data_IF_556155795040
#
_entry.id   IF_556155795040
#
_cell.length_a   1.000
_cell.length_b   1.000
_cell.length_c   1.000
_cell.angle_alpha   90.00
_cell.angle_beta   90.00
_cell.angle_gamma   90.00
#
_symmetry.space_group_name_H-M   'P 1'
#
loop_
_entity.id
_entity.type
_entity.pdbx_description
1 polymer ?
#
# COMPACT_ATOMS: atom_id res chain seq x y z
N UNK A 1 32.16 -52.03 -33.61
CA UNK A 1 32.10 -53.51 -34.38
C UNK A 1 31.74 -54.55 -33.64
N UNK A 2 31.00 -55.45 -34.09
CA UNK A 2 30.31 -55.69 -35.04
C UNK A 2 28.65 -56.97 -34.08
N UNK A 3 27.61 -56.79 -34.45
CA UNK A 3 26.81 -56.67 -35.89
C UNK A 3 25.00 -57.08 -35.24
N UNK A 4 24.58 -56.80 -36.90
CA UNK A 4 22.81 -57.67 -37.00
C UNK A 4 21.79 -57.49 -36.07
N UNK A 5 21.06 -56.17 -37.99
CA UNK A 5 20.50 -56.65 -38.88
C UNK A 5 19.23 -56.31 -38.58
N UNK A 6 18.68 -55.83 -39.95
CA UNK A 6 17.11 -55.70 -40.06
C UNK A 6 16.14 -56.94 -40.99
N UNK A 7 15.13 -56.44 -41.88
CA UNK A 7 14.45 -55.71 -42.62
C UNK A 7 12.95 -55.37 -42.24
N UNK A 8 12.96 -54.01 -43.37
CA UNK A 8 11.66 -53.95 -43.41
C UNK A 8 10.61 -52.86 -43.23
N UNK A 9 9.54 -52.18 -43.67
CA UNK A 9 9.19 -51.50 -44.98
C UNK A 9 7.93 -51.31 -44.99
N UNK A 10 7.55 -49.56 -44.63
CA UNK A 10 6.87 -49.29 -46.16
C UNK A 10 6.19 -47.98 -45.90
N UNK A 11 6.33 -46.41 -46.84
CA UNK A 11 5.18 -45.52 -46.93
C UNK A 11 5.27 -45.44 -48.11
N UNK A 12 3.83 -44.70 -48.47
CA UNK A 12 4.12 -43.34 -49.33
C UNK A 12 3.04 -41.92 -48.41
N UNK A 13 2.56 -40.90 -49.25
CA UNK A 13 3.93 -40.01 -49.96
C UNK A 13 2.66 -38.82 -50.36
N UNK A 14 3.71 -37.48 -50.21
CA UNK A 14 2.73 -35.94 -50.56
C UNK A 14 2.16 -35.82 -51.64
N UNK A 15 1.76 -34.71 -51.44
CA UNK A 15 2.06 -33.12 -52.34
C UNK A 15 0.51 -32.25 -51.85
N UNK A 16 0.03 -31.24 -51.29
CA UNK A 16 1.44 -30.23 -51.53
C UNK A 16 0.45 -28.37 -51.94
N UNK A 17 0.77 -27.67 -51.47
CA UNK A 17 0.39 -26.47 -52.08
C UNK A 17 -0.95 -25.89 -52.50
N UNK A 18 -1.64 -25.07 -52.56
CA UNK A 18 -0.99 -23.45 -51.99
C UNK A 18 -2.20 -22.48 -52.57
N UNK A 19 -2.58 -21.12 -51.04
CA UNK A 19 -2.24 -19.91 -51.41
C UNK A 19 -3.68 -19.24 -51.92
N UNK A 20 -4.55 -18.43 -50.96
CA UNK A 20 -5.02 -16.89 -51.65
C UNK A 20 -6.21 -16.61 -51.86
N UNK A 21 -7.14 -15.68 -51.28
CA UNK A 21 -7.50 -14.73 -52.09
C UNK A 21 -9.34 -14.98 -51.71
N UNK A 22 -9.70 -13.60 -51.02
CA UNK A 22 -10.84 -12.76 -51.26
C UNK A 22 -12.19 -12.67 -52.40
N UNK A 23 -13.30 -12.64 -51.71
CA UNK A 23 -13.75 -11.92 -52.26
C UNK A 23 -15.91 -12.13 -52.06
N UNK A 24 -16.31 -11.05 -51.83
CA UNK A 24 -18.01 -11.12 -51.15
C UNK A 24 -19.13 -11.47 -51.79
N UNK A 25 -20.25 -10.97 -51.78
CA UNK A 25 -21.66 -10.96 -52.60
C UNK A 25 -22.27 -12.21 -52.17
N UNK A 26 -23.57 -12.57 -51.50
CA UNK A 26 -24.13 -11.21 -51.52
C UNK A 26 -25.97 -11.46 -51.27
N UNK A 27 -26.59 -11.25 -50.29
CA UNK A 27 -28.34 -11.26 -50.45
C UNK A 27 -29.02 -10.81 -49.96
N UNK A 28 -29.55 -9.52 -50.71
CA UNK A 28 -30.90 -9.01 -50.35
C UNK A 28 -32.35 -9.31 -50.08
N UNK A 29 -33.07 -8.86 -49.72
CA UNK A 29 -34.33 -9.09 -49.27
C UNK A 29 -35.03 -7.85 -48.27
N UNK A 30 -35.74 -6.76 -49.41
CA UNK A 30 -36.10 -5.81 -48.99
C UNK A 30 -37.48 -6.04 -48.18
N UNK A 31 -37.86 -4.98 -47.30
CA UNK A 31 -39.45 -4.73 -46.61
C UNK A 31 -39.36 -3.10 -46.67
N UNK A 32 -40.66 -3.10 -47.12
CA UNK A 32 -41.16 -1.49 -47.11
C UNK A 32 -42.15 -1.12 -45.79
N UNK A 33 -41.93 -0.30 -44.93
CA UNK A 33 -43.25 0.13 -44.13
C UNK A 33 -42.83 1.72 -43.97
N UNK A 34 -44.40 2.34 -43.52
CA UNK A 34 -43.89 3.84 -43.99
C UNK A 34 -44.26 4.24 -42.73
N UNK A 35 -43.59 5.85 -42.58
CA UNK A 35 -44.17 6.96 -41.79
C UNK A 35 -44.20 6.59 -40.09
N UNK A 36 -43.47 7.55 -39.69
CA UNK A 36 -44.47 8.34 -38.29
C UNK A 36 -43.18 9.38 -38.21
N UNK A 37 -44.38 10.92 -38.64
CA UNK A 37 -43.05 12.07 -38.04
C UNK A 37 -43.04 12.23 -36.36
N UNK A 38 -42.29 11.74 -35.61
CA UNK A 38 -42.29 12.39 -34.31
C UNK A 38 -41.70 13.70 -34.35
N UNK A 39 -42.63 14.84 -33.68
CA UNK A 39 -42.53 16.40 -33.34
C UNK A 39 -41.12 15.77 -32.41
N UNK A 40 -40.19 16.52 -32.46
CA UNK A 40 -39.23 16.55 -30.92
C UNK A 40 -39.54 17.32 -30.67
N UNK A 41 -40.17 17.40 -28.80
CA UNK A 41 -40.22 18.42 -28.25
C UNK A 41 -38.89 18.45 -27.43
N UNK A 42 -39.25 20.14 -27.49
CA UNK A 42 -37.44 20.94 -26.24
C UNK A 42 -37.19 20.17 -25.15
N UNK A 43 -35.84 19.61 -25.57
CA UNK A 43 -35.13 18.78 -24.70
C UNK A 43 -35.20 19.48 -23.42
N UNK A 44 -35.64 19.00 -22.31
CA UNK A 44 -35.05 19.15 -21.04
C UNK A 44 -34.14 18.86 -20.46
N UNK A 45 -33.45 20.20 -20.48
CA UNK A 45 -31.63 19.78 -19.73
C UNK A 45 -31.86 19.47 -18.44
N UNK A 46 -30.81 18.50 -18.53
CA UNK A 46 -31.01 17.80 -17.06
C UNK A 46 -29.36 18.53 -16.28
N UNK A 47 -29.75 19.21 -15.17
CA UNK A 47 -29.17 20.07 -14.41
C UNK A 47 -27.29 18.98 -14.04
N UNK A 48 -26.78 19.89 -14.91
CA UNK A 48 -25.26 19.22 -14.85
C UNK A 48 -24.65 19.50 -13.29
N UNK A 49 -24.41 18.57 -12.70
CA UNK A 49 -23.66 18.30 -12.06
C UNK A 49 -22.52 19.20 -11.76
N UNK A 50 -22.35 20.58 -10.92
CA UNK A 50 -20.74 21.21 -11.10
C UNK A 50 -19.90 20.43 -10.56
N UNK A 51 -18.77 20.21 -11.42
CA UNK A 51 -17.31 19.66 -11.17
C UNK A 51 -16.73 20.27 -9.70
N UNK A 52 -16.76 19.03 -8.78
CA UNK A 52 -16.20 19.47 -7.66
C UNK A 52 -15.27 20.24 -7.25
N UNK A 53 -15.25 21.54 -6.24
CA UNK A 53 -13.89 22.62 -6.44
C UNK A 53 -12.49 21.68 -6.31
N UNK A 54 -11.44 22.12 -7.04
CA UNK A 54 -10.48 21.40 -7.10
C UNK A 54 -9.59 21.49 -5.83
N UNK A 55 -9.20 20.57 -4.96
CA UNK A 55 -8.38 20.71 -3.98
C UNK A 55 -6.98 21.78 -4.17
N UNK A 56 -6.54 22.73 -3.72
CA UNK A 56 -5.18 22.94 -3.96
C UNK A 56 -4.39 22.14 -3.43
N UNK A 57 -3.55 21.97 -4.77
CA UNK A 57 -2.48 21.41 -5.04
C UNK A 57 -1.76 20.50 -6.25
N UNK A 58 -2.66 20.00 -6.57
CA UNK A 58 -2.37 19.02 -8.49
C UNK A 58 -3.37 19.48 -9.38
N UNK A 59 -2.94 19.19 -10.36
CA UNK A 59 -3.47 19.02 -11.43
C UNK A 59 -4.58 17.89 -11.27
N UNK A 60 -5.62 18.39 -12.51
CA UNK A 60 -6.34 17.02 -12.46
C UNK A 60 -5.65 15.88 -13.20
N UNK A 61 -5.17 15.84 -14.22
CA UNK A 61 -4.19 14.32 -14.11
C UNK A 61 -3.73 13.69 -13.27
N UNK A 62 -2.90 14.50 -12.36
CA UNK A 62 -2.20 13.79 -11.08
C UNK A 62 -3.56 14.04 -9.85
N UNK A 63 -4.92 14.15 -10.04
CA UNK A 63 -5.57 14.05 -8.82
C UNK A 63 -6.10 12.44 -8.96
N UNK A 64 -6.46 11.77 -7.27
CA UNK A 64 -7.28 10.87 -7.69
C UNK A 64 -8.43 11.38 -6.51
N UNK A 65 -9.88 11.18 -6.79
CA UNK A 65 -10.93 11.39 -5.80
C UNK A 65 -11.89 9.98 -5.91
N UNK A 66 -11.87 9.41 -4.93
CA UNK A 66 -12.83 8.43 -4.98
C UNK A 66 -13.99 8.44 -4.12
N UNK A 67 -15.31 8.85 -4.05
CA UNK A 67 -16.59 8.34 -3.33
C UNK A 67 -16.23 6.73 -2.71
N UNK A 68 -16.32 6.29 -1.85
CA UNK A 68 -16.64 4.89 -1.89
C UNK A 68 -18.21 4.37 -1.70
N UNK A 69 -18.57 3.32 -1.88
CA UNK A 69 -20.12 2.89 -1.65
C UNK A 69 -20.54 3.21 -0.59
N UNK A 70 -20.03 3.29 0.52
CA UNK A 70 -20.46 3.75 2.16
C UNK A 70 -20.31 4.96 2.56
N UNK A 71 -20.10 5.77 1.69
CA UNK A 71 -20.10 7.15 1.53
C UNK A 71 -19.20 8.14 1.89
N UNK A 72 -18.31 7.64 2.18
CA UNK A 72 -16.46 8.25 2.56
C UNK A 72 -15.81 8.60 1.26
N UNK A 73 -15.31 9.57 1.25
CA UNK A 73 -14.64 10.04 -0.08
C UNK A 73 -13.13 10.01 0.75
N UNK A 74 -12.22 9.89 -0.16
CA UNK A 74 -10.79 9.71 -0.37
C UNK A 74 -10.43 10.91 -1.33
N UNK A 75 -9.42 11.76 -0.99
CA UNK A 75 -8.50 12.60 -2.35
C UNK A 75 -7.41 12.56 -2.51
N UNK A 76 -6.28 12.40 -2.78
CA UNK A 76 -5.10 12.69 -2.71
C UNK A 76 -4.17 13.58 -4.32
N UNK A 77 -3.24 13.93 -4.12
CA UNK A 77 -2.15 14.17 -5.02
C UNK A 77 -1.41 12.77 -5.58
N UNK A 78 -0.76 12.36 -6.84
CA UNK A 78 -0.11 11.30 -7.13
C UNK A 78 0.97 12.29 -8.09
N UNK A 79 2.01 11.52 -7.49
CA UNK A 79 3.21 11.59 -8.57
C UNK A 79 4.31 10.53 -8.84
N UNK A 80 4.91 10.67 -9.75
CA UNK A 80 6.01 9.60 -9.48
C UNK A 80 7.57 9.88 -10.09
N UNK A 81 8.04 9.24 -8.69
CA UNK A 81 9.54 10.16 -8.46
C UNK A 81 10.65 9.27 -8.82
N UNK A 82 11.60 9.49 -9.25
CA UNK A 82 13.17 9.11 -9.70
C UNK A 82 13.55 8.06 -9.49
N UNK A 83 13.16 7.58 -7.95
CA UNK A 83 13.65 6.43 -7.09
C UNK A 83 12.50 5.75 -6.29
N UNK A 84 11.49 6.99 -5.77
CA UNK A 84 10.69 6.01 -4.95
C UNK A 84 9.25 4.90 -5.72
N UNK A 85 9.48 5.83 -7.06
CA UNK A 85 8.38 5.72 -7.17
C UNK A 85 6.92 6.17 -7.09
N UNK A 86 5.79 5.44 -6.96
CA UNK A 86 4.66 6.06 -6.80
C UNK A 86 4.87 7.06 -4.95
N UNK A 87 4.44 8.55 -4.99
CA UNK A 87 4.53 8.82 -4.03
C UNK A 87 3.18 10.03 -4.31
N UNK A 88 2.53 9.59 -2.54
CA UNK A 88 1.40 10.44 -2.48
C UNK A 88 1.65 11.04 -1.78
N UNK A 89 0.77 12.54 -2.31
CA UNK A 89 0.64 13.79 -1.61
C UNK A 89 -0.83 14.29 -1.21
N UNK A 90 -0.92 15.22 -0.58
CA UNK A 90 -1.69 15.57 0.29
C UNK A 90 -3.54 15.10 0.27
N UNK A 91 -2.90 14.12 1.02
CA UNK A 91 -4.03 12.93 1.46
C UNK A 91 -4.77 13.45 1.81
N UNK A 92 -6.49 13.42 1.86
CA UNK A 92 -7.47 13.95 3.05
C UNK A 92 -8.48 12.80 2.34
N UNK A 93 -9.28 12.44 3.60
CA UNK A 93 -10.18 11.58 4.17
C UNK A 93 -11.29 12.33 4.60
N UNK A 94 -12.53 12.52 3.87
CA UNK A 94 -13.94 12.80 4.15
C UNK A 94 -14.92 11.75 4.56
N UNK A 95 -15.38 11.58 5.60
CA UNK A 95 -16.03 10.18 6.32
C UNK A 95 -17.40 10.50 5.98
N UNK A 96 -18.33 9.64 6.29
CA UNK A 96 -19.65 9.90 5.78
C UNK A 96 -20.40 10.73 7.07
N UNK A 97 -20.94 11.84 6.44
CA UNK A 97 -21.70 12.39 7.20
C UNK A 97 -20.53 13.81 7.78
N UNK A 98 -19.30 14.31 7.67
CA UNK A 98 -18.57 15.45 7.39
C UNK A 98 -18.85 16.20 6.81
N UNK A 99 -18.94 17.67 6.40
CA UNK A 99 -19.08 18.46 5.52
C UNK A 99 -17.36 18.71 4.74
N UNK A 100 -16.10 18.55 5.67
CA UNK A 100 -15.08 19.04 4.80
C UNK A 100 -14.31 17.95 5.26
N UNK A 101 -13.49 17.64 4.43
CA UNK A 101 -12.49 16.69 4.35
C UNK A 101 -11.12 17.28 5.39
N UNK A 102 -10.89 16.11 5.67
CA UNK A 102 -10.03 16.03 6.68
C UNK A 102 -8.37 15.58 6.79
N UNK A 103 -7.70 16.79 6.29
CA UNK A 103 -6.02 16.03 5.59
C UNK A 103 -5.23 15.34 6.75
N UNK A 104 -4.86 14.26 6.39
CA UNK A 104 -4.24 13.00 7.19
C UNK A 104 -2.74 13.42 6.71
N UNK A 105 -2.55 13.07 5.60
CA UNK A 105 -0.40 12.59 5.04
C UNK A 105 -1.04 14.27 4.74
N UNK A 106 0.71 15.20 4.07
CA UNK A 106 1.26 15.75 3.27
C UNK A 106 1.78 14.93 2.42
N UNK A 107 2.82 13.92 2.78
CA UNK A 107 3.06 13.39 1.20
C UNK A 107 3.02 11.51 2.65
N UNK A 108 3.73 10.50 1.27
CA UNK A 108 3.66 9.64 2.08
C UNK A 108 4.38 8.47 0.67
N UNK A 109 5.12 7.94 0.72
CA UNK A 109 6.04 7.52 0.07
C UNK A 109 7.06 6.33 0.68
N UNK A 110 7.60 5.15 -0.55
CA UNK A 110 8.45 4.55 0.05
C UNK A 110 9.80 5.33 0.15
N UNK A 111 10.80 4.42 1.08
CA UNK A 111 11.59 5.76 1.60
C UNK A 111 13.01 4.61 1.72
N UNK A 112 13.28 3.37 1.55
CA UNK A 112 14.31 2.22 0.93
C UNK A 112 14.05 0.61 0.53
N UNK A 113 13.93 0.00 -0.24
CA UNK A 113 14.00 -1.24 -0.28
C UNK A 113 15.38 -1.75 0.04
N UNK A 114 15.82 -2.31 1.31
CA UNK A 114 17.17 -3.14 1.59
C UNK A 114 17.65 -4.32 1.22
N UNK A 115 18.22 -5.13 0.24
CA UNK A 115 18.22 -6.57 0.02
C UNK A 115 19.68 -7.08 0.54
N UNK A 116 19.92 -7.30 1.46
CA UNK A 116 21.14 -8.31 1.72
C UNK A 116 21.16 -9.21 1.71
N UNK A 117 22.00 -10.19 1.08
CA UNK A 117 21.97 -11.71 0.93
C UNK A 117 22.83 -12.28 2.18
N UNK A 118 22.44 -13.53 2.26
CA UNK A 118 23.01 -14.00 3.85
C UNK A 118 24.35 -14.27 3.76
N UNK A 119 25.11 -14.36 2.39
CA UNK A 119 26.04 -14.98 1.61
C UNK A 119 27.07 -13.41 2.41
N UNK A 120 26.82 -12.55 2.37
CA UNK A 120 27.59 -11.10 2.68
C UNK A 120 28.26 -10.58 0.87
N UNK A 121 28.22 -11.21 0.13
CA UNK A 121 28.55 -10.90 -1.43
C UNK A 121 27.81 -9.88 -1.49
N UNK A 122 26.29 -9.43 -1.89
CA UNK A 122 25.22 -8.83 -2.63
C UNK A 122 24.48 -7.97 -1.10
N UNK A 123 24.12 -6.99 -1.56
CA UNK A 123 23.70 -6.14 -0.75
C UNK A 123 23.09 -4.61 -1.38
N UNK A 124 21.65 -4.82 -1.92
CA UNK A 124 21.17 -3.92 -2.97
C UNK A 124 19.76 -2.92 -1.95
N UNK A 125 20.03 -1.84 -2.64
CA UNK A 125 19.71 -0.40 -2.38
C UNK A 125 18.10 -0.09 -3.26
N UNK A 126 17.50 -1.01 -3.13
CA UNK A 126 16.93 -0.91 -5.15
C UNK A 126 15.90 0.56 -5.43
N UNK A 127 15.61 0.99 -4.47
CA UNK A 127 15.38 2.64 -4.82
C UNK A 127 16.35 3.83 -5.22
N UNK A 128 17.51 3.48 -4.53
CA UNK A 128 18.59 4.76 -4.25
C UNK A 128 19.81 3.94 -5.30
N UNK A 129 19.53 2.91 -6.04
CA UNK A 129 20.75 2.18 -6.83
C UNK A 129 20.54 0.75 -7.44
N UNK A 130 19.28 0.31 -7.69
CA UNK A 130 18.81 -0.40 -8.93
C UNK A 130 17.79 -0.15 -9.89
N UNK A 131 17.60 1.17 -10.30
CA UNK A 131 16.94 1.42 -11.10
C UNK A 131 14.94 1.21 -10.80
N UNK A 132 14.84 1.28 -9.71
CA UNK A 132 13.92 0.60 -9.05
C UNK A 132 12.41 1.67 -10.24
N UNK A 133 12.45 2.95 -9.81
CA UNK A 133 11.51 3.51 -10.38
C UNK A 133 11.59 3.49 -11.75
N UNK A 134 12.61 3.31 -12.78
CA UNK A 134 12.42 3.82 -14.32
C UNK A 134 12.13 2.31 -14.71
N UNK A 135 12.32 0.87 -14.38
CA UNK A 135 11.69 -0.31 -14.07
C UNK A 135 10.10 -0.44 -13.63
N UNK A 136 9.53 0.56 -14.12
CA UNK A 136 7.78 0.68 -13.95
C UNK A 136 7.52 -0.57 -15.19
N UNK A 137 6.53 -1.25 -14.75
CA UNK A 137 5.59 -1.95 -15.46
C UNK A 137 4.36 -1.58 -16.71
N UNK A 138 4.20 -2.20 -17.63
CA UNK A 138 3.13 -1.65 -17.45
C UNK A 138 1.74 -2.61 -17.36
N UNK A 139 1.00 -2.12 -17.12
CA UNK A 139 0.20 -3.29 -16.55
C UNK A 139 -1.03 -3.35 -17.52
N UNK A 140 -1.82 -4.50 -17.58
CA UNK A 140 -3.00 -5.36 -17.97
C UNK A 140 -3.88 -4.89 -17.79
N UNK A 141 -4.96 -5.01 -18.92
CA UNK A 141 -6.66 -4.19 -17.75
C UNK A 141 -7.01 -5.02 -16.86
N UNK A 142 -6.65 -7.03 -16.81
CA UNK A 142 -7.24 -7.60 -15.91
C UNK A 142 -6.24 -7.64 -14.60
N UNK A 143 -5.42 -6.96 -14.18
CA UNK A 143 -4.66 -6.69 -13.06
C UNK A 143 -5.18 -5.51 -12.59
N UNK A 144 -5.71 -4.65 -12.87
CA UNK A 144 -6.92 -3.76 -12.30
C UNK A 144 -8.16 -3.97 -12.40
N UNK A 145 -8.94 -4.80 -12.27
CA UNK A 145 -10.29 -5.30 -12.31
C UNK A 145 -10.99 -3.81 -11.72
N UNK A 146 -12.00 -3.78 -12.94
CA UNK A 146 -12.61 -2.71 -12.24
C UNK A 146 -12.35 -1.68 -11.72
N UNK A 147 -11.41 -1.11 -12.02
CA UNK A 147 -10.33 0.37 -12.07
C UNK A 147 -10.06 1.10 -13.02
N UNK A 148 -9.35 1.92 -13.16
CA UNK A 148 -8.80 2.69 -14.37
C UNK A 148 -7.18 2.60 -14.00
N UNK A 149 -6.27 2.19 -15.41
CA UNK A 149 -4.79 2.40 -15.85
C UNK A 149 -4.67 3.74 -16.03
N UNK A 150 -3.67 4.18 -15.19
CA UNK A 150 -3.17 5.77 -16.00
C UNK A 150 -1.51 5.68 -16.00
N UNK A 151 -1.60 6.02 -17.49
CA UNK A 151 0.27 6.82 -18.04
C UNK A 151 0.74 6.98 -16.94
N UNK A 152 1.69 6.68 -17.03
CA UNK A 152 2.93 7.44 -15.72
C UNK A 152 4.14 7.68 -16.65
N UNK A 153 4.14 9.65 -17.17
CA UNK A 153 5.30 9.24 -17.20
C UNK A 153 6.72 9.11 -16.25
N UNK A 154 7.82 8.51 -16.83
CA UNK A 154 8.34 8.00 -16.03
C UNK A 154 9.64 8.94 -15.68
N UNK A 155 10.49 9.67 -14.76
CA UNK A 155 11.43 10.41 -14.97
C UNK A 155 12.45 9.45 -15.43
N UNK A 156 13.60 10.09 -16.19
CA UNK A 156 15.09 9.31 -15.99
C UNK A 156 15.15 7.75 -16.49
N UNK A 157 13.72 7.52 -17.59
CA UNK A 157 13.26 6.17 -18.21
C UNK A 157 14.05 6.62 -19.87
N UNK A 158 13.96 5.41 -20.51
CA UNK A 158 14.57 5.42 -22.12
C UNK A 158 13.56 6.29 -22.38
N UNK A 159 14.32 7.18 -23.23
CA UNK A 159 13.42 8.14 -24.26
C UNK A 159 12.49 7.86 -25.13
N UNK A 160 12.88 6.42 -25.36
CA UNK A 160 11.65 5.69 -26.82
C UNK A 160 10.40 5.32 -26.17
N UNK A 161 10.26 5.22 -24.91
CA UNK A 161 8.89 4.50 -24.34
C UNK A 161 8.51 5.21 -22.52
N UNK A 162 8.85 6.93 -22.45
CA UNK A 162 9.14 8.12 -21.13
C UNK A 162 7.72 7.88 -21.23
N UNK A 163 6.39 6.76 -21.01
CA UNK A 163 5.52 6.76 -20.74
C UNK A 163 5.12 5.49 -20.40
N UNK A 164 4.51 4.97 -19.04
CA UNK A 164 3.92 3.35 -19.28
C UNK A 164 2.86 3.56 -17.89
N UNK A 165 1.71 2.70 -19.01
CA UNK A 165 0.94 2.30 -17.89
C UNK A 165 0.61 1.69 -16.89
N UNK A 166 1.38 2.09 -15.82
CA UNK A 166 2.04 1.24 -14.77
C UNK A 166 0.80 1.88 -13.48
N UNK A 167 0.14 2.96 -13.37
CA UNK A 167 -0.45 3.19 -12.40
C UNK A 167 -1.64 2.56 -12.09
N UNK A 168 -2.47 1.48 -11.34
CA UNK A 168 -3.62 1.08 -11.22
C UNK A 168 -4.32 2.09 -10.35
N UNK A 169 -5.70 2.31 -10.16
CA UNK A 169 -6.80 2.90 -9.17
C UNK A 169 -8.02 2.09 -9.59
N UNK A 170 -8.41 1.39 -8.04
CA UNK A 170 -9.60 0.33 -8.19
C UNK A 170 -10.47 0.73 -6.87
N UNK A 171 -11.34 0.42 -6.81
CA UNK A 171 -11.92 -0.25 -5.33
C UNK A 171 -12.38 -1.72 -5.16
N UNK A 172 -11.65 -2.59 -4.23
CA UNK A 172 -12.01 -3.60 -3.88
C UNK A 172 -13.02 -3.93 -2.33
N UNK A 173 -13.43 -4.82 -1.92
CA UNK A 173 -14.13 -5.33 -0.87
C UNK A 173 -13.09 -5.39 0.23
N UNK A 174 -13.45 -5.12 1.60
CA UNK A 174 -12.38 -5.56 2.47
C UNK A 174 -12.86 -6.44 4.12
N UNK A 175 -14.18 -6.75 3.14
CA UNK A 175 -15.55 -7.67 4.46
C UNK A 175 -15.91 -6.50 5.50
N UNK A 176 -16.45 -7.56 6.36
CA UNK A 176 -17.23 -6.54 7.51
C UNK A 176 -16.31 -5.38 7.75
N UNK A 177 -17.63 -4.12 7.71
CA UNK A 177 -17.02 -2.77 8.80
C UNK A 177 -17.44 -2.87 9.84
N UNK A 178 -18.59 -3.55 9.86
CA UNK A 178 -18.79 -3.67 11.34
C UNK A 178 -20.15 -4.69 11.17
N UNK A 179 -20.47 -5.93 12.47
CA UNK A 179 -21.59 -6.55 12.79
C UNK A 179 -21.37 -6.45 14.26
N UNK A 180 -23.10 -6.11 14.27
CA UNK A 180 -23.06 -6.22 15.81
C UNK A 180 -24.87 -6.86 15.79
N UNK A 181 -24.80 -7.62 17.07
CA UNK A 181 -26.01 -8.00 17.36
C UNK A 181 -27.13 -7.16 18.04
N UNK A 182 -28.43 -7.07 18.40
CA UNK A 182 -29.54 -5.82 19.02
C UNK A 182 -29.85 -6.74 20.41
N UNK A 183 -29.06 -6.19 21.53
CA UNK A 183 -29.43 -6.70 22.67
C UNK A 183 -31.03 -6.79 22.97
N UNK A 184 -31.79 -5.88 22.79
CA UNK A 184 -33.29 -5.74 23.06
C UNK A 184 -33.98 -5.88 21.76
N UNK A 185 -33.41 -5.72 20.69
CA UNK A 185 -34.34 -6.48 19.68
C UNK A 185 -33.93 -7.75 18.61
N UNK A 186 -33.59 -9.04 19.18
CA UNK A 186 -33.40 -10.19 19.06
C UNK A 186 -33.49 -10.80 17.90
N UNK A 187 -34.17 -10.32 16.76
CA UNK A 187 -33.94 -10.63 15.33
C UNK A 187 -33.10 -9.43 14.12
N UNK A 188 -32.68 -8.12 14.84
CA UNK A 188 -32.25 -7.08 14.02
C UNK A 188 -30.49 -7.35 14.57
N UNK A 189 -30.22 -7.09 13.19
CA UNK A 189 -28.43 -7.18 13.14
C UNK A 189 -28.21 -6.12 12.01
N UNK A 190 -27.55 -5.12 12.98
CA UNK A 190 -26.42 -3.69 12.11
C UNK A 190 -25.12 -4.88 11.49
N UNK A 191 -25.23 -4.91 10.39
CA UNK A 191 -24.01 -4.85 9.28
C UNK A 191 -23.78 -4.42 8.16
N UNK A 192 -22.73 -3.96 7.83
CA UNK A 192 -22.35 -3.69 6.58
C UNK A 192 -20.88 -4.40 6.16
N UNK A 193 -20.73 -4.38 4.63
CA UNK A 193 -19.34 -4.46 4.24
C UNK A 193 -19.27 -3.46 3.80
N UNK A 194 -17.45 -3.47 4.13
CA UNK A 194 -16.76 -2.18 3.89
C UNK A 194 -16.20 -1.88 2.51
N UNK A 195 -15.75 -1.16 2.26
CA UNK A 195 -14.70 -1.22 0.81
C UNK A 195 -13.37 -0.14 0.87
N UNK A 196 -12.41 -0.29 0.21
CA UNK A 196 -11.33 0.45 0.34
C UNK A 196 -11.37 0.73 -1.06
N UNK A 197 -10.29 2.47 -1.79
CA UNK A 197 -9.64 2.72 -2.60
C UNK A 197 -8.27 1.78 -2.51
N UNK A 198 -8.01 0.99 -4.15
CA UNK A 198 -6.68 0.53 -3.95
C UNK A 198 -5.54 1.21 -4.53
N UNK A 199 -5.26 1.71 -4.88
CA UNK A 199 -3.93 2.28 -5.39
C UNK A 199 -2.58 1.52 -5.36
N UNK A 200 -1.64 1.47 -6.82
CA UNK A 200 -0.60 0.72 -6.65
C UNK A 200 0.29 0.54 -8.15
N UNK A 201 1.15 0.48 -8.10
CA UNK A 201 2.12 0.08 -9.16
C UNK A 201 2.76 -1.26 -8.90
N UNK A 202 3.78 -1.21 -10.40
CA UNK A 202 4.75 -2.88 -9.87
C UNK A 202 5.69 -2.05 -10.58
N UNK A 203 7.14 -2.53 -10.32
CA UNK A 203 8.41 -2.09 -10.16
C UNK A 203 9.13 -3.78 -10.63
N UNK A 204 10.01 -3.85 -11.51
CA UNK A 204 10.75 -5.09 -11.92
C UNK A 204 12.12 -4.43 -11.12
N UNK A 205 12.60 -5.27 -10.61
CA UNK A 205 14.47 -5.29 -9.99
C UNK A 205 15.05 -6.66 -10.19
N UNK A 206 15.83 -6.74 -11.31
CA UNK A 206 16.49 -8.11 -11.70
C UNK A 206 15.71 -9.05 -11.54
N UNK A 207 15.06 -9.86 -10.80
CA UNK A 207 14.63 -11.15 -10.86
C UNK A 207 13.17 -10.83 -10.46
N UNK A 208 13.51 -9.76 -8.91
CA UNK A 208 12.22 -9.24 -8.63
C UNK A 208 11.23 -8.43 -8.96
N UNK A 209 9.96 -8.76 -8.89
CA UNK A 209 8.73 -7.81 -8.76
C UNK A 209 8.14 -7.15 -7.44
N UNK A 210 8.05 -6.17 -7.29
CA UNK A 210 7.27 -5.21 -6.10
C UNK A 210 6.09 -4.26 -6.40
N UNK A 211 5.14 -4.83 -5.77
CA UNK A 211 3.91 -4.37 -6.12
C UNK A 211 3.72 -3.42 -4.89
N UNK A 212 3.92 -2.04 -4.75
CA UNK A 212 3.52 -0.66 -4.20
C UNK A 212 2.25 -0.61 -3.91
N UNK A 213 1.89 -1.25 -2.99
CA UNK A 213 0.32 -0.81 -2.43
C UNK A 213 0.02 -0.09 -1.44
N UNK A 214 -0.46 0.48 -1.91
CA UNK A 214 -1.99 1.95 -0.93
C UNK A 214 -3.15 1.34 -1.01
N UNK A 215 -3.63 1.11 0.09
CA UNK A 215 -5.30 0.95 0.67
C UNK A 215 -5.97 1.57 1.58
N UNK A 216 -6.65 2.42 1.54
CA UNK A 216 -7.62 3.58 1.87
C UNK A 216 -9.17 3.40 1.96
N UNK A 217 -9.09 2.84 3.39
CA UNK A 217 -10.39 2.00 3.64
C UNK A 217 -10.73 3.19 4.02
N UNK A 218 -12.89 3.00 3.77
CA UNK A 218 -13.55 3.37 3.87
C UNK A 218 -14.45 4.19 5.85
N UNK A 219 -13.80 3.56 6.98
CA UNK A 219 -13.28 3.56 8.08
C UNK A 219 -12.12 4.77 8.13
N UNK A 220 -11.66 5.42 7.54
CA UNK A 220 -10.30 6.17 7.32
C UNK A 220 -8.90 5.17 7.61
N UNK A 221 -8.76 4.09 7.79
CA UNK A 221 -7.55 3.21 8.13
C UNK A 221 -7.01 3.47 6.62
N UNK A 222 -5.49 3.54 6.84
CA UNK A 222 -4.56 3.52 5.49
C UNK A 222 -3.82 2.13 5.68
N UNK A 223 -3.80 1.34 4.76
CA UNK A 223 -2.77 -0.11 4.52
C UNK A 223 -1.73 0.15 3.56
N UNK A 224 -1.03 0.26 4.19
CA UNK A 224 0.69 0.17 3.30
C UNK A 224 1.30 -1.46 3.53
N UNK A 225 1.16 -1.85 1.98
CA UNK A 225 2.20 -2.80 1.94
C UNK A 225 3.14 -2.76 0.34
N UNK A 226 4.14 -3.46 0.35
CA UNK A 226 4.94 -4.19 -0.46
C UNK A 226 4.68 -5.43 -0.64
N UNK A 227 3.96 -5.85 -2.04
CA UNK A 227 4.02 -7.00 -2.64
C UNK A 227 5.43 -7.95 -3.18
N UNK A 228 6.49 -8.78 -2.57
CA UNK A 228 7.55 -9.27 -3.00
C UNK A 228 7.09 -10.32 -3.63
N UNK A 229 7.55 -9.89 -5.19
CA UNK A 229 6.80 -11.50 -6.09
C UNK A 229 7.97 -11.51 -7.46
N UNK A 230 7.46 -12.44 -8.49
CA UNK A 230 8.52 -12.67 -9.48
C UNK A 230 9.35 -13.99 -9.68
N UNK A 231 10.85 -13.82 -9.86
CA UNK A 231 11.18 -15.21 -9.69
C UNK A 231 12.64 -14.79 -8.50
N UNK A 232 12.86 -16.40 -8.34
CA UNK A 232 14.21 -16.27 -7.31
C UNK A 232 15.52 -16.19 -7.99
N UNK A 233 16.52 -15.28 -7.61
CA UNK A 233 17.72 -15.68 -8.17
C UNK A 233 18.32 -16.92 -8.74
N UNK A 234 18.32 -16.84 -9.64
CA UNK A 234 19.19 -18.57 -10.66
C UNK A 234 20.77 -18.73 -9.93
N UNK A 235 20.69 -17.36 -10.26
CA UNK A 235 22.55 -17.11 -10.32
C UNK A 235 23.27 -17.71 -8.80
N UNK A 236 21.94 -17.79 -7.43
CA UNK A 236 22.26 -17.56 -6.61
C UNK A 236 22.19 -19.16 -5.64
N UNK A 237 22.12 -20.06 -6.82
CA UNK A 237 21.81 -21.44 -6.67
C UNK A 237 22.88 -22.72 -6.23
N UNK A 238 23.63 -21.67 -5.27
CA UNK A 238 24.82 -22.30 -5.10
C UNK A 238 24.81 -22.81 -3.23
N UNK A 239 23.70 -22.05 -2.16
CA UNK A 239 24.44 -21.66 -1.14
C UNK A 239 24.12 -23.25 -0.04
N UNK A 240 24.79 -24.17 -0.75
CA UNK A 240 24.86 -25.51 0.27
C UNK A 240 25.68 -25.41 1.57
N UNK A 241 26.19 -23.98 2.15
CA UNK A 241 26.54 -24.09 3.37
C UNK A 241 25.77 -23.43 4.45
N UNK A 242 24.28 -24.07 4.04
CA UNK A 242 23.54 -23.40 5.47
C UNK A 242 22.90 -22.25 5.28
N UNK A 243 23.17 -21.09 4.23
CA UNK A 243 22.84 -20.06 3.93
C UNK A 243 21.65 -20.11 3.17
N UNK A 244 21.48 -21.02 2.37
CA UNK A 244 20.37 -21.21 1.57
C UNK A 244 19.44 -22.34 2.13
N UNK A 245 18.58 -22.80 0.82
CA UNK A 245 17.54 -23.39 1.23
C UNK A 245 17.21 -24.55 -0.32
N UNK A 246 17.60 -26.12 -0.11
CA UNK A 246 17.50 -26.56 -1.31
C UNK A 246 16.04 -26.52 -1.87
N UNK A 247 16.09 -26.58 -3.14
CA UNK A 247 15.26 -26.50 -4.04
C UNK A 247 15.55 -27.59 -5.38
N UNK A 248 14.41 -27.57 -5.81
CA UNK A 248 14.07 -28.68 -7.32
C UNK A 248 14.11 -30.04 -6.63
N UNK A 249 14.30 -30.67 -8.03
CA UNK A 249 14.50 -32.13 -7.40
C UNK A 249 15.60 -32.63 -7.19
N UNK A 250 16.04 -33.65 -5.96
CA UNK A 250 16.76 -34.31 -5.61
C UNK A 250 17.94 -33.65 -4.38
N UNK A 251 17.49 -31.96 -3.91
CA UNK A 251 18.74 -30.65 -3.52
C UNK A 251 19.48 -30.84 -4.06
N UNK A 252 19.59 -30.19 -5.59
CA UNK A 252 20.80 -30.03 -6.12
C UNK A 252 21.46 -28.59 -6.14
N UNK A 253 20.49 -28.08 -6.08
CA UNK A 253 20.41 -26.50 -6.21
C UNK A 253 19.89 -26.01 -4.71
N UNK A 254 20.77 -24.80 -4.53
CA UNK A 254 20.25 -24.19 -3.01
C UNK A 254 20.29 -22.54 -3.40
N UNK A 255 19.18 -22.23 -3.32
CA UNK A 255 18.34 -20.64 -3.32
C UNK A 255 19.47 -19.98 -2.01
N UNK A 256 19.85 -19.15 -2.01
CA UNK A 256 20.93 -18.37 -0.81
C UNK A 256 19.59 -17.41 -0.43
N UNK A 257 19.47 -17.35 1.02
CA UNK A 257 18.55 -16.64 1.86
C UNK A 257 18.77 -15.14 1.98
N UNK A 258 17.95 -14.35 1.66
CA UNK A 258 18.57 -12.90 1.94
C UNK A 258 17.57 -11.89 2.78
N UNK A 259 17.10 -11.02 3.25
CA UNK A 259 16.31 -10.30 3.68
C UNK A 259 15.51 -9.24 2.86
N UNK A 260 14.72 -8.44 3.05
CA UNK A 260 14.01 -7.54 2.20
C UNK A 260 13.33 -6.79 3.41
N UNK A 261 14.30 -5.41 3.49
CA UNK A 261 13.89 -4.22 4.31
C UNK A 261 12.91 -2.98 3.93
N UNK A 262 11.83 -3.11 3.80
CA UNK A 262 10.86 -1.76 3.47
C UNK A 262 10.90 -0.98 4.19
N UNK A 263 11.09 0.28 3.74
CA UNK A 263 10.80 1.84 4.82
C UNK A 263 9.66 2.21 3.77
N UNK A 264 8.71 2.74 4.64
CA UNK A 264 8.15 3.82 4.35
C UNK A 264 8.32 5.11 4.88
N UNK A 265 8.18 6.19 4.18
CA UNK A 265 8.57 8.32 4.95
C UNK A 265 6.67 8.57 4.79
N UNK A 266 6.54 9.11 6.33
CA UNK A 266 5.35 9.43 6.19
C UNK A 266 4.99 11.02 6.96
N UNK A 267 4.88 12.09 6.31
CA UNK A 267 4.57 13.18 6.97
C UNK A 267 3.36 13.62 7.01
N UNK A 268 2.80 13.94 8.61
CA UNK A 268 1.54 13.82 8.94
C UNK A 268 1.29 15.94 8.54
N UNK A 269 0.03 15.56 7.90
CA UNK A 269 -0.41 17.00 7.71
C UNK A 269 -1.69 16.79 8.59
N UNK A 270 -2.09 16.61 9.90
CA UNK A 270 -3.12 16.65 10.37
C UNK A 270 -4.03 17.91 10.65
N UNK A 271 -5.11 17.60 9.88
CA UNK A 271 -6.05 19.28 9.78
C UNK A 271 -5.78 20.36 9.63
N UNK A 272 -4.49 19.56 8.12
CA UNK A 272 -3.81 21.05 7.47
C UNK A 272 -2.92 21.75 8.33
N UNK A 273 -1.91 20.91 9.30
CA UNK A 273 -0.76 21.53 10.64
C UNK A 273 0.19 20.33 10.27
N UNK A 274 1.02 20.71 9.53
CA UNK A 274 2.47 19.96 10.01
C UNK A 274 3.29 20.06 11.38
N UNK A 275 2.84 20.67 12.37
CA UNK A 275 3.15 20.64 13.70
C UNK A 275 2.32 19.46 14.76
N UNK A 276 2.29 18.35 13.90
CA UNK A 276 1.27 17.39 14.64
C UNK A 276 2.65 16.45 16.07
N UNK A 277 2.30 16.14 17.17
CA UNK A 277 2.75 15.37 18.09
C UNK A 277 2.82 14.08 18.10
N UNK A 278 4.00 13.40 18.34
CA UNK A 278 3.65 11.93 18.81
C UNK A 278 3.60 11.65 19.90
N UNK A 279 2.75 10.69 20.82
CA UNK A 279 2.41 10.46 21.94
C UNK A 279 2.85 8.65 21.84
N UNK A 280 3.81 8.24 22.43
CA UNK A 280 4.09 6.91 22.97
C UNK A 280 2.60 6.19 23.98
N UNK A 281 2.57 4.99 23.70
CA UNK A 281 1.61 4.63 24.85
C UNK A 281 2.44 3.36 25.41
N UNK A 282 2.45 2.99 26.70
CA UNK A 282 2.92 1.70 27.33
C UNK A 282 2.35 1.62 28.36
N UNK A 283 1.55 0.19 28.25
CA UNK A 283 0.87 -0.67 29.61
C UNK A 283 1.40 -1.31 30.17
N UNK A 284 1.63 -1.29 31.58
CA UNK A 284 2.33 -2.55 32.47
C UNK A 284 1.21 -3.33 32.94
N UNK A 285 1.34 -4.91 32.86
CA UNK A 285 0.17 -5.70 33.26
C UNK A 285 0.40 -5.84 34.54
N UNK A 286 -0.07 -5.84 35.93
CA UNK A 286 0.43 -6.36 37.00
C UNK A 286 -0.80 -7.84 37.62
N UNK A 287 0.07 -8.47 38.47
CA UNK A 287 -0.94 -9.56 38.85
C UNK A 287 -1.83 -9.28 39.54
N UNK A 288 -2.93 -10.19 39.79
CA UNK A 288 -4.46 -9.97 40.47
C UNK A 288 -4.03 -9.58 42.16
N UNK A 289 -4.53 -8.65 42.58
CA UNK A 289 -4.24 -8.13 43.92
C UNK A 289 -4.83 -9.02 45.00
N UNK A 290 -5.84 -9.86 44.62
CA UNK A 290 -6.47 -10.87 45.35
C UNK A 290 -7.03 -12.05 44.64
N UNK A 291 -7.10 -12.96 45.55
CA UNK A 291 -7.40 -14.50 44.50
C UNK A 291 -8.91 -14.68 44.08
N UNK A 292 -9.79 -13.65 44.10
CA UNK A 292 -11.02 -13.81 43.19
C UNK A 292 -10.89 -12.80 41.99
N UNK A 293 -9.56 -12.07 41.94
CA UNK A 293 -9.12 -11.00 41.33
C UNK A 293 -8.76 -11.39 39.82
N UNK A 294 -8.88 -10.39 38.67
CA UNK A 294 -7.65 -10.74 37.38
C UNK A 294 -6.93 -9.79 37.52
N UNK A 295 -5.91 -9.96 36.37
CA UNK A 295 -4.98 -9.27 36.46
C UNK A 295 -5.15 -8.07 35.82
N UNK A 296 -4.72 -6.86 35.93
CA UNK A 296 -4.65 -5.47 35.93
C UNK A 296 -3.69 -5.15 34.90
N UNK A 297 -4.29 -3.87 34.02
CA UNK A 297 -3.40 -3.34 33.08
C UNK A 297 -3.38 -1.64 33.56
N UNK A 298 -2.33 -0.87 33.65
CA UNK A 298 -2.25 0.56 33.67
C UNK A 298 -1.30 1.41 32.31
N UNK A 299 -1.90 1.86 31.72
CA UNK A 299 -1.18 2.64 30.73
C UNK A 299 -0.48 3.81 30.89
N UNK A 300 0.70 3.87 30.59
CA UNK A 300 0.89 5.37 30.25
C UNK A 300 1.20 6.15 29.46
N UNK A 301 1.26 7.08 29.31
CA UNK A 301 1.35 7.96 27.95
C UNK A 301 2.47 9.25 27.92
N UNK A 302 3.51 8.75 26.95
CA UNK A 302 4.79 9.50 27.31
C UNK A 302 4.85 10.50 25.86
N UNK A 303 4.67 12.10 26.09
CA UNK A 303 5.11 12.91 24.75
C UNK A 303 6.14 12.47 24.03
N UNK A 304 6.35 12.19 23.10
CA UNK A 304 7.79 12.38 22.11
C UNK A 304 8.09 13.56 21.64
N UNK A 305 8.43 14.51 22.53
CA UNK A 305 9.27 15.54 22.22
C UNK A 305 10.30 16.10 21.44
N UNK A 306 11.53 14.80 21.42
CA UNK A 306 12.10 14.60 20.02
C UNK A 306 12.52 13.31 19.43
N UNK A 307 13.36 13.05 18.57
CA UNK A 307 13.62 12.35 17.91
C UNK A 307 13.70 10.76 18.14
N UNK A 308 13.29 9.96 18.13
CA UNK A 308 13.05 8.79 18.61
C UNK A 308 13.73 7.41 17.30
N UNK A 309 14.35 6.57 17.83
CA UNK A 309 14.20 5.15 17.08
C UNK A 309 13.27 4.20 18.02
N UNK A 310 12.60 3.52 17.69
CA UNK A 310 11.40 2.62 18.51
C UNK A 310 10.92 1.41 18.23
N UNK A 311 11.13 0.75 19.05
CA UNK A 311 10.66 -0.98 18.82
C UNK A 311 9.39 -1.31 19.22
N UNK A 312 8.46 -2.02 18.31
CA UNK A 312 7.25 -2.52 19.13
C UNK A 312 7.16 -3.65 19.87
N UNK A 313 6.75 -3.70 20.89
CA UNK A 313 6.88 -4.42 21.91
C UNK A 313 5.41 -4.88 22.40
N UNK A 314 5.10 -5.90 22.93
CA UNK A 314 3.63 -6.26 23.90
C UNK A 314 3.25 -4.66 24.83
N UNK A 315 2.03 -4.31 24.29
CA UNK A 315 1.66 -3.17 25.02
C UNK A 315 2.23 -1.88 24.54
N UNK A 316 2.79 -2.03 23.58
CA UNK A 316 3.39 -0.40 23.16
C UNK A 316 2.96 -0.19 21.99
N UNK A 317 2.34 1.23 21.61
CA UNK A 317 2.21 1.76 20.30
C UNK A 317 2.71 3.00 20.18
N UNK A 318 1.74 3.84 19.18
CA UNK A 318 2.76 5.55 19.03
C UNK A 318 0.95 6.08 18.22
N UNK A 319 0.72 7.36 18.60
CA UNK A 319 0.01 7.92 17.59
C UNK A 319 0.79 9.34 17.69
N UNK A 320 0.48 9.59 15.85
CA UNK A 320 0.23 10.75 15.60
C UNK A 320 -1.30 11.92 16.12
N UNK A 321 -0.43 13.11 16.32
CA UNK A 321 -1.98 13.99 17.44
C UNK A 321 -1.98 15.13 16.52
N UNK A 322 -3.26 15.49 15.73
CA UNK A 322 -3.62 17.05 15.46
C UNK A 322 -3.12 18.20 16.56
N UNK A 323 -2.25 19.01 15.65
CA UNK A 323 -1.63 20.00 16.47
C UNK A 323 -3.52 21.24 17.26
N UNK A 324 -3.85 20.83 15.83
CA UNK A 324 -5.41 21.98 16.24
C UNK A 324 -6.70 21.38 15.91
N UNK A 325 -6.91 19.92 15.04
CA UNK A 325 -8.31 19.85 15.24
C UNK A 325 -8.69 18.66 16.04
N UNK A 326 -10.29 18.67 16.29
CA UNK A 326 -10.41 18.09 17.24
C UNK A 326 -11.91 17.02 16.53
N UNK A 327 -12.45 16.23 17.08
CA UNK A 327 -14.04 15.34 16.91
C UNK A 327 -14.96 16.27 17.59
N UNK A 328 -16.30 15.68 17.58
CA UNK A 328 -17.00 16.13 17.94
C UNK A 328 -17.38 16.27 19.52
N UNK A 329 -16.79 15.22 20.31
CA UNK A 329 -16.65 15.82 21.52
C UNK A 329 -15.78 16.21 22.02
N UNK A 330 -14.66 17.03 21.28
CA UNK A 330 -13.47 17.48 21.43
C UNK A 330 -11.81 16.59 21.98
N UNK A 331 -12.16 15.68 21.95
CA UNK A 331 -10.77 14.70 21.52
C UNK A 331 -9.94 15.35 20.34
N UNK A 332 -8.71 15.09 20.44
CA UNK A 332 -7.79 15.53 19.80
C UNK A 332 -7.59 14.77 18.67
N UNK A 333 -8.27 14.88 17.46
CA UNK A 333 -7.70 14.11 16.26
C UNK A 333 -6.54 13.62 16.20
N UNK A 334 -6.18 11.96 16.04
CA UNK A 334 -4.87 11.44 15.95
C UNK A 334 -4.97 10.36 14.73
N UNK A 335 -3.67 9.90 14.77
CA UNK A 335 -3.73 8.66 14.35
C UNK A 335 -2.88 7.29 14.33
N UNK A 336 -3.13 6.56 14.76
CA UNK A 336 -2.56 5.14 15.51
C UNK A 336 -1.74 4.53 14.51
N UNK A 337 -0.18 4.13 14.89
CA UNK A 337 0.65 3.20 14.33
C UNK A 337 0.26 1.56 14.12
N UNK A 338 -0.12 1.16 13.13
CA UNK A 338 -0.46 -0.09 13.68
C UNK A 338 0.57 -1.50 12.91
N UNK A 339 1.41 -1.55 13.48
CA UNK A 339 2.58 -2.39 13.15
C UNK A 339 2.31 -3.42 12.58
N UNK A 340 2.64 -3.98 11.00
CA UNK A 340 2.31 -5.76 10.56
C UNK A 340 3.63 -6.27 11.45
N UNK A 341 3.00 -7.56 10.73
CA UNK A 341 4.45 -8.89 10.83
C UNK A 341 5.87 -7.92 10.80
N UNK A 342 6.67 -8.11 11.42
CA UNK A 342 7.94 -8.26 10.86
C UNK A 342 8.76 -8.86 11.37
N UNK A 343 9.99 -9.40 10.76
CA UNK A 343 11.25 -10.66 10.97
C UNK A 343 12.47 -9.46 10.81
N UNK A 344 12.56 -8.29 11.73
CA UNK A 344 14.02 -7.44 11.55
C UNK A 344 15.65 -7.79 11.46
N UNK A 345 16.01 -7.41 10.40
CA UNK A 345 17.15 -7.51 10.21
C UNK A 345 18.34 -6.32 10.84
N UNK A 346 19.17 -6.99 11.64
CA UNK A 346 20.22 -6.23 12.65
C UNK A 346 21.33 -6.18 12.05
N UNK A 347 21.70 -6.45 10.91
CA UNK A 347 22.93 -6.37 10.18
C UNK A 347 23.55 -4.99 9.49
N UNK A 348 22.65 -3.59 9.75
CA UNK A 348 22.50 -2.40 9.42
C UNK A 348 22.16 -1.33 10.58
N UNK A 349 23.13 -0.31 10.69
CA UNK A 349 22.62 0.54 12.14
C UNK A 349 20.67 1.11 11.37
N UNK A 350 20.35 1.30 10.19
CA UNK A 350 19.13 1.87 10.06
C UNK A 350 18.34 0.93 10.18
N UNK A 351 18.51 -0.97 10.20
CA UNK A 351 17.12 -1.68 10.05
C UNK A 351 16.93 -2.00 11.21
N UNK A 352 18.10 -1.91 12.70
CA UNK A 352 17.82 -2.14 13.96
C UNK A 352 16.44 -1.68 14.16
N UNK A 353 15.77 -0.94 14.31
CA UNK A 353 14.60 -0.22 14.79
C UNK A 353 13.20 -0.51 14.05
N UNK A 354 12.23 -0.81 14.29
CA UNK A 354 10.66 -1.18 13.57
C UNK A 354 10.84 0.45 12.90
N UNK A 355 10.45 1.07 13.81
CA UNK A 355 10.29 2.87 13.48
C UNK A 355 11.30 3.57 13.65
N UNK A 356 11.54 4.93 13.16
CA UNK A 356 12.06 6.39 13.58
C UNK A 356 11.31 7.29 13.32
N UNK A 357 11.40 8.52 14.61
CA UNK A 357 10.60 9.96 13.95
C UNK A 357 11.93 10.86 14.03
N UNK A 358 11.76 11.48 12.96
CA UNK A 358 12.89 12.41 12.82
C UNK A 358 12.14 14.23 12.67
N UNK A 359 13.16 14.93 12.85
CA UNK A 359 12.50 16.33 13.11
C UNK A 359 12.21 16.43 11.22
N UNK A 360 11.42 17.01 10.56
CA UNK A 360 11.80 17.25 9.39
C UNK A 360 12.75 18.06 8.54
N UNK A 361 13.24 17.22 7.29
CA UNK A 361 14.23 17.79 6.84
C UNK A 361 14.13 17.46 5.23
N UNK A 362 14.37 18.73 4.38
CA UNK A 362 13.89 18.66 2.68
C UNK A 362 14.93 17.50 2.14
N UNK A 363 15.69 17.34 2.76
CA UNK A 363 17.24 16.23 2.05
C UNK A 363 16.53 15.18 2.54
N UNK A 364 15.91 14.79 3.36
CA UNK A 364 15.90 13.51 4.29
C UNK A 364 14.86 12.96 3.65
N UNK A 365 14.87 11.65 2.59
CA UNK A 365 13.52 10.69 1.66
C UNK A 365 14.00 9.54 1.47
N UNK A 366 14.72 9.22 1.98
CA UNK A 366 14.84 7.60 1.89
C UNK A 366 15.70 7.64 3.45
N UNK A 367 15.70 6.30 4.05
CA UNK A 367 15.90 5.43 5.23
C UNK A 367 17.33 5.71 5.26
N UNK A 368 17.59 5.62 3.89
CA UNK A 368 19.27 5.58 3.51
C UNK A 368 20.30 5.90 2.43
N UNK A 369 21.16 6.49 1.73
CA UNK A 369 21.83 6.56 1.07
C UNK A 369 20.93 7.93 0.34
N UNK A 370 20.50 9.04 0.59
CA UNK A 370 20.14 9.86 0.01
C UNK A 370 20.66 10.93 -0.66
N UNK A 371 20.73 10.90 -1.99
CA UNK A 371 21.40 11.28 -3.20
C UNK A 371 21.33 13.13 -3.08
N UNK A 372 20.50 13.77 -2.41
CA UNK A 372 20.78 15.03 -2.85
C UNK A 372 20.40 15.48 -1.02
N UNK A 373 21.28 14.87 -0.27
CA UNK A 373 21.44 15.93 0.84
C UNK A 373 23.17 15.97 0.80
N UNK A 374 23.31 17.34 1.71
CA UNK A 374 25.31 17.73 1.11
C UNK A 374 26.16 16.54 1.61
N UNK A 375 27.32 16.82 1.32
CA UNK A 375 28.58 15.86 1.52
C UNK A 375 28.98 16.53 3.09
N UNK A 376 28.97 15.16 3.96
CA UNK A 376 28.90 15.52 5.36
C UNK A 376 27.82 14.59 6.25
N UNK A 377 26.59 15.09 5.58
CA UNK A 377 24.90 14.74 6.08
C UNK A 377 25.37 13.39 6.11
N UNK A 378 24.55 12.77 7.35
CA UNK A 378 24.89 11.54 8.22
C UNK A 378 23.92 11.04 7.40
N UNK A 379 24.20 9.56 6.78
CA UNK A 379 23.64 8.73 5.78
C UNK A 379 22.39 7.95 5.60
N UNK A 380 21.95 7.95 6.94
CA UNK A 380 20.87 6.77 7.30
C UNK A 380 20.38 7.07 8.49
N UNK A 381 19.17 7.06 8.33
CA UNK A 381 17.63 7.63 9.99
C UNK A 381 18.52 6.95 11.17
N UNK A 382 19.09 6.03 11.76
CA UNK A 382 19.81 6.04 12.97
C UNK A 382 21.04 6.79 12.96
N UNK A 383 21.00 8.13 12.15
CA UNK A 383 21.88 8.97 12.49
C UNK A 383 21.77 10.20 12.29
N UNK A 384 20.08 10.14 12.13
CA UNK A 384 19.69 11.45 12.54
C UNK A 384 18.91 11.72 13.95
N UNK A 385 18.46 10.41 13.84
CA UNK A 385 17.96 10.44 15.50
C UNK A 385 19.26 10.80 16.70
N UNK A 386 19.42 12.31 16.67
CA UNK A 386 20.50 12.40 18.00
C UNK A 386 19.80 13.62 18.84
N UNK A 387 18.41 13.86 18.98
CA UNK A 387 18.05 14.27 19.99
C UNK A 387 17.53 15.97 20.01
N UNK A 388 17.31 16.13 18.37
CA UNK A 388 16.75 17.31 18.18
C UNK A 388 15.23 17.11 18.51
N UNK A 389 14.83 18.33 18.72
CA UNK A 389 12.92 18.62 19.32
C UNK A 389 11.88 18.28 17.94
N UNK A 390 11.21 18.25 18.25
CA UNK A 390 10.00 17.69 17.01
C UNK A 390 9.08 18.64 16.92
N UNK A 391 9.23 19.95 15.84
CA UNK A 391 7.76 20.85 15.53
C UNK A 391 7.42 20.35 14.10
N UNK A 392 7.97 19.71 13.16
CA UNK A 392 7.26 18.93 12.15
C UNK A 392 7.60 17.69 12.01
N UNK A 393 7.05 16.68 12.94
CA UNK A 393 8.01 15.39 12.82
C UNK A 393 7.15 14.07 11.68
N UNK A 394 8.77 13.60 11.10
CA UNK A 394 8.39 12.87 10.31
C UNK A 394 8.23 11.35 10.88
N UNK A 395 7.80 10.08 10.25
CA UNK A 395 7.45 8.86 10.86
C UNK A 395 8.11 7.88 9.53
N UNK A 396 8.76 7.09 10.00
CA UNK A 396 9.63 6.30 9.66
C UNK A 396 9.65 4.83 9.82
N UNK A 397 8.45 4.13 9.10
CA UNK A 397 8.42 2.48 9.23
C UNK A 397 9.37 1.73 8.83
N UNK A 398 9.37 0.86 9.18
CA UNK A 398 10.58 -0.51 8.75
C UNK A 398 9.87 -1.52 8.70
N UNK A 399 9.44 -2.17 7.71
CA UNK A 399 8.98 -3.80 8.60
C UNK A 399 9.66 -4.63 7.55
N UNK A 400 10.39 -5.95 8.10
CA UNK A 400 11.37 -6.87 7.36
C UNK A 400 10.95 -7.95 7.33
N UNK A 401 11.33 -8.64 6.19
CA UNK A 401 11.10 -10.15 6.08
C UNK A 401 12.75 -10.70 6.00
N UNK A 402 12.71 -12.35 6.20
CA UNK A 402 13.68 -12.91 6.19
C UNK A 402 13.07 -14.01 5.14
N UNK A 403 14.00 -14.09 4.04
CA UNK A 403 13.37 -15.02 2.55
C UNK A 403 14.31 -16.26 2.71
N UNK A 404 13.87 -17.25 3.45
CA UNK A 404 14.89 -18.49 3.39
C UNK A 404 13.37 -19.05 2.16
N UNK A 405 14.31 -19.57 0.83
CA UNK A 405 13.32 -19.54 0.27
C UNK A 405 12.47 -21.42 0.26
N UNK A 406 11.40 -21.19 -0.44
CA UNK A 406 10.71 -23.04 -0.78
C UNK A 406 10.90 -23.42 -2.34
N UNK A 407 10.40 -24.34 -2.28
CA UNK A 407 10.17 -24.59 -3.82
C UNK A 407 8.76 -24.42 -3.78
N UNK A 408 8.34 -23.85 -3.29
CA UNK A 408 6.98 -23.42 -3.76
C UNK A 408 7.51 -21.65 -4.35
N UNK A 409 8.06 -21.15 -3.91
CA UNK A 409 9.14 -20.00 -4.48
C UNK A 409 9.46 -19.78 -5.93
N UNK A 410 9.79 -20.61 -6.43
CA UNK A 410 10.11 -20.95 -7.73
C UNK A 410 9.11 -20.26 -8.80
N UNK A 411 9.75 -19.70 -10.19
CA UNK A 411 9.07 -18.66 -10.90
C UNK A 411 7.72 -19.40 -11.39
N UNK A 412 6.89 -18.94 -11.09
CA UNK A 412 6.30 -17.86 -10.91
C UNK A 412 6.62 -17.51 -8.95
N UNK A 413 7.15 -17.29 -8.43
CA UNK A 413 7.09 -16.98 -6.89
C UNK A 413 5.54 -16.25 -6.55
N UNK A 414 5.09 -16.58 -5.65
CA UNK A 414 3.83 -16.20 -4.87
C UNK A 414 4.24 -15.14 -4.05
N UNK A 415 3.37 -13.94 -4.06
CA UNK A 415 3.93 -12.87 -3.23
C UNK A 415 3.70 -13.02 -2.37
N UNK A 416 5.05 -12.39 -1.40
CA UNK A 416 5.05 -12.30 -0.27
C UNK A 416 4.44 -10.86 0.16
N UNK A 417 3.49 -10.09 0.89
CA UNK A 417 2.97 -9.19 1.20
C UNK A 417 3.87 -8.63 2.96
N UNK A 418 4.63 -7.72 2.93
CA UNK A 418 5.24 -7.18 3.97
C UNK A 418 4.56 -5.41 4.10
N UNK A 419 3.83 -5.14 4.72
CA UNK A 419 2.97 -3.59 5.22
C UNK A 419 2.75 -3.66 6.64
N UNK A 420 2.48 -2.62 7.14
CA UNK A 420 1.71 -1.79 8.26
C UNK A 420 0.16 -0.96 7.72
N UNK A 421 -0.37 -0.41 8.73
CA UNK A 421 -1.45 0.65 8.92
C UNK A 421 -1.13 1.56 9.66
N UNK A 422 -1.90 2.68 9.14
CA UNK A 422 -2.28 3.80 10.30
C UNK A 422 -4.14 3.84 10.01
N UNK A 423 -4.19 3.76 11.40
CA UNK A 423 -5.77 3.65 11.89
C UNK A 423 -6.19 5.10 12.82
N UNK A 424 -7.41 5.21 12.54
CA UNK A 424 -8.20 6.83 12.70
C UNK A 424 -7.99 6.63 14.24
N UNK A 425 -7.74 6.97 15.42
CA UNK A 425 -8.18 7.58 16.59
C UNK A 425 -8.62 8.93 16.77
N UNK A 426 -10.05 9.19 17.37
CA UNK A 426 -10.28 10.03 17.88
C UNK A 426 -10.53 10.71 16.40
N UNK A 427 -10.73 10.95 15.25
CA UNK A 427 -10.56 11.75 14.25
C UNK A 427 -11.99 11.68 13.79
N UNK A 428 -12.95 11.15 14.19
CA UNK A 428 -14.52 11.26 14.12
C UNK A 428 -14.83 11.03 15.58
N UNK A 429 -16.63 11.01 16.56
CA UNK A 429 -16.52 11.01 17.69
C UNK A 429 -17.37 9.52 17.60
N UNK A 430 -17.79 8.65 16.68
CA UNK A 430 -18.07 7.18 16.43
C UNK A 430 -17.63 6.67 15.35
N UNK A 431 -17.36 5.68 15.04
CA UNK A 431 -17.50 5.06 14.02
C UNK A 431 -17.99 5.68 12.65
N UNK A 432 -17.34 6.11 11.84
CA UNK A 432 -17.97 6.79 10.47
C UNK A 432 -19.02 6.27 9.90
N UNK A 433 -19.36 5.02 9.80
CA UNK A 433 -20.07 4.52 8.98
C UNK A 433 -21.46 3.92 9.98
N UNK A 434 -21.09 4.44 11.10
CA UNK A 434 -22.05 4.38 12.37
C UNK A 434 -23.96 4.50 11.89
N UNK A 435 -24.78 3.47 12.02
CA UNK A 435 -26.06 3.57 11.36
C UNK A 435 -26.68 4.60 11.84
N UNK A 436 -27.85 5.46 11.47
CA UNK A 436 -27.94 6.42 12.24
C UNK A 436 -29.16 6.08 13.45
N UNK A 437 -29.61 4.99 13.69
CA UNK A 437 -30.47 4.68 14.45
C UNK A 437 -29.50 3.87 15.85
N UNK A 438 -28.09 4.14 15.53
CA UNK A 438 -27.26 4.18 16.99
C UNK A 438 -26.47 5.41 17.22
N UNK A 439 -26.75 6.33 16.65
CA UNK A 439 -25.65 7.30 16.50
C UNK A 439 -25.96 8.41 18.10
N UNK A 440 -27.15 7.44 18.58
CA UNK A 440 -27.52 7.84 19.75
C UNK A 440 -26.62 7.68 21.20
N UNK A 441 -25.83 6.57 20.77
CA UNK A 441 -24.91 5.82 21.74
C UNK A 441 -23.79 6.53 22.05
N UNK A 442 -23.21 7.70 21.05
CA UNK A 442 -22.11 8.48 21.55
C UNK A 442 -21.30 9.02 22.92
N UNK A 443 -20.57 7.66 23.90
CA UNK A 443 -20.41 8.04 25.05
C UNK A 443 -21.93 7.66 26.37
N UNK A 444 -22.81 7.27 25.64
CA UNK A 444 -23.82 6.85 26.25
C UNK A 444 -24.18 5.04 26.67
N UNK A 445 -23.83 5.19 28.35
CA UNK A 445 -23.69 3.70 28.22
C UNK A 445 -24.91 2.78 29.04
N UNK A 446 -26.06 4.13 29.50
CA UNK A 446 -27.50 3.26 29.49
C UNK A 446 -28.16 2.81 28.51
N UNK A 447 -29.11 1.74 29.13
CA UNK A 447 -30.26 1.54 27.83
C UNK A 447 -31.10 2.62 27.52
N UNK A 448 -31.37 1.73 26.06
CA UNK A 448 -32.12 2.54 25.56
C UNK A 448 -33.65 2.38 26.46
N UNK A 449 -34.30 3.99 26.90
CA UNK A 449 -35.37 3.53 27.36
C UNK A 449 -36.72 3.44 26.42
#
# INVERSE_FOLDING_TARGET
MPEQHLPGGVRPRIPGRAARKSAAVGLTLAALTAGATTTAGPAVARPQTAPAAAAPGCSAAHTIEQKLSTGTTWRMCWRYDSKAGLVLENISYRPKGETKPIKVLNSARLAQIHVPYDDGKHEYYDLTGQNFAQELMELAPAECPGGTIKSVKVPDADPSHPNVKGLCTTTRSRGHAYRMHDLVQPDKTYQQQGKDLLVYTVNQVGWYEYITEWRFQDDGTVAMNVGATGSLSWEDYNAQDGRGWPIGKGAKDYATSHSHNVFWRLDFGLDGSSKTKVEQYDSTVSAPAGRQEGPTAKTTRTKVAKELAGDHKAYRWWRVVSATGKNKDGHARSYELVPGPTIRYPGRGFTKHDMYVTEYNTCELFASHNPKCANGHPKSVDKWVGGQALTHPVVWMNVGFHHIARDEDQQPMPVHWQGFSIAPRDVTAMNPLTPKELAWQNGHWEWRS
#
